data_IF_082843621272
#
_entry.id   IF_082843621272
#
_cell.length_a   1.000
_cell.length_b   1.000
_cell.length_c   1.000
_cell.angle_alpha   90.00
_cell.angle_beta   90.00
_cell.angle_gamma   90.00
#
_symmetry.space_group_name_H-M   'P 1'
#
loop_
_entity.id
_entity.type
_entity.pdbx_description
1 polymer ?
#
# COMPACT_ATOMS: atom_id res chain seq x y z
N UNK A 1 9.56 15.72 9.61
CA UNK A 1 10.12 16.72 10.79
C UNK A 1 8.75 17.33 11.95
N UNK A 2 7.88 18.06 11.21
CA UNK A 2 6.14 18.16 11.52
C UNK A 2 5.75 16.82 12.87
N UNK A 3 5.87 16.11 12.31
CA UNK A 3 5.18 14.70 13.26
C UNK A 3 6.45 14.68 14.46
N UNK A 4 7.79 14.14 14.33
CA UNK A 4 8.49 14.29 15.02
C UNK A 4 8.38 15.35 16.34
N UNK A 5 8.32 16.69 15.58
CA UNK A 5 8.56 17.81 16.37
C UNK A 5 7.11 17.70 17.32
N UNK A 6 6.19 17.42 16.39
CA UNK A 6 4.59 17.53 17.20
C UNK A 6 4.84 15.91 18.47
N UNK A 7 5.59 15.32 18.46
CA UNK A 7 5.53 13.78 19.07
C UNK A 7 7.16 14.14 19.82
N UNK A 8 7.38 14.71 20.27
CA UNK A 8 9.10 14.71 21.06
C UNK A 8 8.50 13.83 21.85
N UNK A 9 7.88 13.68 22.43
CA UNK A 9 7.60 12.81 23.77
C UNK A 9 8.32 11.20 23.52
N UNK A 10 8.47 11.25 21.95
CA UNK A 10 8.56 10.06 21.87
C UNK A 10 10.45 9.97 21.22
N UNK A 11 10.96 9.42 22.23
CA UNK A 11 12.62 9.48 22.45
C UNK A 11 13.42 8.55 21.35
N UNK A 12 12.32 7.49 21.38
CA UNK A 12 12.86 6.05 20.39
C UNK A 12 11.69 5.40 19.45
N UNK A 13 11.84 4.96 18.24
CA UNK A 13 11.05 4.39 17.53
C UNK A 13 12.00 3.36 17.31
N UNK A 14 11.31 2.15 17.19
CA UNK A 14 12.26 1.17 16.57
C UNK A 14 11.57 0.97 15.01
N UNK A 15 10.49 1.80 14.80
CA UNK A 15 10.47 1.44 13.00
C UNK A 15 9.85 3.16 12.79
N UNK A 16 10.04 3.63 12.02
CA UNK A 16 9.39 4.68 11.28
C UNK A 16 9.09 4.71 9.76
N UNK A 17 7.74 4.44 9.79
CA UNK A 17 7.20 4.21 8.28
C UNK A 17 6.55 5.51 7.94
N UNK A 18 6.99 5.94 6.53
CA UNK A 18 6.31 6.91 5.66
C UNK A 18 5.77 6.64 4.86
N UNK A 19 4.62 6.28 4.55
CA UNK A 19 3.63 6.40 3.60
C UNK A 19 3.46 7.26 2.28
N UNK A 20 4.07 7.24 0.99
CA UNK A 20 3.80 7.90 0.19
C UNK A 20 2.73 7.23 -0.52
N UNK A 21 1.19 8.05 0.25
CA UNK A 21 -0.37 7.21 0.01
C UNK A 21 -0.91 8.08 0.10
N UNK A 22 -2.58 7.41 -0.13
CA UNK A 22 -3.93 8.11 0.31
C UNK A 22 -4.19 9.86 0.37
N UNK A 23 -3.12 10.34 -0.49
CA UNK A 23 -3.37 11.63 -0.68
C UNK A 23 -3.13 12.24 -1.98
N UNK A 24 -3.37 10.74 -2.94
CA UNK A 24 -3.48 11.21 -4.04
C UNK A 24 -2.33 10.28 -4.79
N UNK A 25 -2.08 9.96 -6.13
CA UNK A 25 -1.11 9.11 -6.39
C UNK A 25 0.05 9.50 -6.63
N UNK A 26 1.04 8.58 -5.90
CA UNK A 26 2.40 9.26 -5.52
C UNK A 26 3.03 9.36 -6.98
N UNK A 27 2.96 8.53 -8.03
CA UNK A 27 3.62 8.17 -9.18
C UNK A 27 3.34 9.45 -10.09
N UNK A 28 2.11 10.76 -9.91
CA UNK A 28 2.43 11.36 -10.34
C UNK A 28 3.09 12.97 -10.18
N UNK A 29 3.78 12.62 -9.13
CA UNK A 29 4.47 13.37 -8.43
C UNK A 29 5.86 13.75 -7.85
N UNK A 30 6.49 14.44 -8.43
CA UNK A 30 8.08 13.86 -8.85
C UNK A 30 8.62 14.43 -7.60
N UNK A 31 7.86 15.10 -6.35
CA UNK A 31 8.95 15.45 -5.57
C UNK A 31 8.20 14.47 -4.37
N UNK A 32 8.21 13.44 -4.35
CA UNK A 32 8.14 12.09 -3.95
C UNK A 32 9.31 11.36 -3.60
N UNK A 33 10.00 11.68 -5.18
CA UNK A 33 11.27 10.77 -5.36
C UNK A 33 12.48 12.12 -4.56
N UNK A 34 12.40 13.34 -4.47
CA UNK A 34 13.03 14.23 -4.25
C UNK A 34 13.32 14.47 -2.78
N UNK A 35 11.87 14.13 -2.21
CA UNK A 35 11.21 14.40 -0.61
C UNK A 35 12.22 12.51 -0.15
N UNK A 36 12.31 11.41 -0.84
CA UNK A 36 12.51 10.42 -0.11
C UNK A 36 14.41 10.22 -0.19
N UNK A 37 14.44 11.01 -1.33
CA UNK A 37 16.14 11.17 -1.10
C UNK A 37 17.12 11.98 -0.17
N UNK A 38 15.93 12.73 0.42
CA UNK A 38 16.28 13.82 1.22
C UNK A 38 15.69 13.28 2.76
N UNK A 39 15.11 12.51 3.08
CA UNK A 39 14.13 12.00 4.08
C UNK A 39 15.18 11.90 4.83
N UNK A 40 16.29 11.03 4.65
CA UNK A 40 17.02 10.24 5.41
C UNK A 40 18.16 11.50 6.24
N UNK A 41 18.28 12.53 5.47
CA UNK A 41 19.48 13.23 5.98
C UNK A 41 18.36 14.60 6.51
N UNK A 42 17.05 14.29 6.45
CA UNK A 42 16.21 15.53 7.26
C UNK A 42 15.92 14.73 8.94
N UNK A 43 15.69 13.59 8.82
CA UNK A 43 15.45 12.96 10.32
C UNK A 43 16.38 12.03 10.73
N UNK A 44 17.35 12.08 10.12
CA UNK A 44 18.86 11.84 10.79
C UNK A 44 19.27 12.05 12.58
N UNK A 45 18.79 13.21 12.70
CA UNK A 45 19.05 13.97 14.27
C UNK A 45 18.36 13.04 15.28
N UNK A 46 16.78 12.63 14.52
CA UNK A 46 15.70 12.35 15.48
C UNK A 46 15.80 10.67 15.24
N UNK A 47 16.43 9.79 14.03
CA UNK A 47 16.18 8.66 14.12
C UNK A 47 17.21 7.62 13.01
N UNK A 48 17.69 6.92 13.80
CA UNK A 48 19.00 6.13 12.86
C UNK A 48 18.04 5.69 11.58
N UNK A 49 18.98 5.30 10.46
CA UNK A 49 19.10 5.26 9.13
C UNK A 49 18.03 3.46 9.10
N UNK A 50 18.51 2.71 10.20
CA UNK A 50 18.01 1.40 9.77
C UNK A 50 16.02 1.63 10.38
N UNK A 51 16.23 2.32 10.89
CA UNK A 51 14.82 2.78 11.52
C UNK A 51 13.44 3.02 10.69
N UNK A 52 14.14 3.81 9.34
CA UNK A 52 12.91 4.52 8.00
C UNK A 52 12.87 3.41 7.32
N UNK A 53 11.73 3.28 6.97
CA UNK A 53 11.00 2.37 5.70
C UNK A 53 9.82 3.46 5.43
N UNK A 54 10.34 3.68 4.24
CA UNK A 54 9.52 4.86 3.40
C UNK A 54 9.06 3.85 2.56
N UNK A 55 7.64 3.88 2.17
CA UNK A 55 7.20 3.23 1.20
C UNK A 55 5.79 3.38 0.03
N UNK A 56 6.14 3.72 -0.84
CA UNK A 56 5.30 4.06 -2.22
C UNK A 56 4.25 3.22 -2.63
N UNK A 57 2.92 3.50 -2.68
CA UNK A 57 1.92 2.99 -2.74
C UNK A 57 1.14 3.41 -3.89
N UNK A 58 0.93 2.86 -5.48
CA UNK A 58 0.44 3.04 -6.25
C UNK A 58 -0.67 2.29 -6.77
N UNK A 59 -2.02 3.21 -7.63
CA UNK A 59 -2.75 2.33 -8.59
C UNK A 59 -2.01 2.14 -9.82
N UNK A 60 -1.06 2.15 -10.15
CA UNK A 60 -0.53 1.87 -11.80
C UNK A 60 -1.58 2.84 -12.26
N UNK A 61 -1.38 4.02 -12.36
CA UNK A 61 -2.57 4.55 -13.31
C UNK A 61 -1.94 4.57 -15.00
N UNK A 62 -3.27 4.12 -15.67
CA UNK A 62 -2.87 3.92 -17.17
C UNK A 62 -2.46 5.26 -17.93
N UNK A 63 -3.19 6.38 -17.27
CA UNK A 63 -2.77 7.78 -18.06
C UNK A 63 -1.33 8.20 -17.73
N UNK A 64 -0.61 7.65 -16.70
CA UNK A 64 0.87 8.05 -16.04
C UNK A 64 1.77 7.88 -17.44
N UNK A 65 2.29 9.03 -18.12
CA UNK A 65 3.60 8.86 -19.15
C UNK A 65 4.88 8.76 -18.52
N UNK A 66 4.89 9.08 -17.19
CA UNK A 66 6.02 8.67 -16.23
C UNK A 66 6.19 7.67 -15.28
N UNK A 67 5.04 6.90 -15.23
CA UNK A 67 5.19 5.46 -14.81
C UNK A 67 6.15 4.73 -14.38
N UNK A 68 6.65 4.31 -15.77
CA UNK A 68 7.92 3.51 -15.66
C UNK A 68 9.18 4.36 -15.06
N UNK A 69 9.65 5.45 -15.75
CA UNK A 69 10.65 6.45 -15.40
C UNK A 69 10.71 6.25 -13.47
N UNK A 70 9.10 6.83 -13.27
CA UNK A 70 9.12 6.76 -11.66
C UNK A 70 9.66 5.92 -10.83
N UNK A 71 8.95 4.61 -11.26
CA UNK A 71 9.07 3.31 -10.83
C UNK A 71 10.45 2.85 -10.14
N UNK A 72 10.95 2.88 -11.34
CA UNK A 72 12.41 2.53 -11.65
C UNK A 72 13.58 3.38 -10.81
N UNK A 73 13.31 4.80 -10.94
CA UNK A 73 14.08 5.82 -9.98
C UNK A 73 13.60 5.61 -8.65
N UNK A 74 12.36 4.93 -8.37
CA UNK A 74 11.88 4.34 -6.66
C UNK A 74 12.90 3.20 -6.38
N UNK A 75 13.01 2.12 -7.62
CA UNK A 75 13.48 0.85 -7.17
C UNK A 75 14.76 0.73 -7.03
N UNK A 76 15.81 2.53 -7.53
CA UNK A 76 17.20 2.74 -6.91
C UNK A 76 16.94 3.45 -5.79
N UNK A 77 16.40 4.21 -5.30
CA UNK A 77 16.16 4.57 -4.22
C UNK A 77 16.05 3.89 -3.20
N UNK A 78 15.19 2.77 -2.95
CA UNK A 78 14.65 1.75 -2.46
C UNK A 78 16.01 0.75 -2.17
N UNK A 79 16.81 0.12 -3.29
CA UNK A 79 17.89 -0.81 -3.08
C UNK A 79 18.77 -0.21 -2.69
N UNK A 80 19.35 1.16 -3.08
CA UNK A 80 20.49 1.59 -2.60
C UNK A 80 20.56 2.97 -1.49
N UNK A 81 19.76 3.69 -1.55
CA UNK A 81 19.57 4.70 -0.45
C UNK A 81 19.18 4.19 0.58
N UNK A 82 18.32 3.32 0.64
CA UNK A 82 17.65 2.43 2.07
C UNK A 82 18.13 1.00 2.15
N UNK A 83 18.55 0.57 1.04
CA UNK A 83 19.18 -0.68 1.32
C UNK A 83 18.37 -1.74 1.41
N UNK A 84 17.29 -1.72 0.86
CA UNK A 84 16.20 -2.51 0.41
C UNK A 84 15.00 -2.07 1.62
N UNK A 85 15.47 -1.73 2.65
CA UNK A 85 13.99 -1.36 4.08
C UNK A 85 12.93 -0.36 3.08
N UNK A 86 13.17 0.31 2.03
CA UNK A 86 11.75 1.19 1.46
C UNK A 86 11.12 0.02 0.79
N UNK A 87 9.87 0.49 0.69
CA UNK A 87 8.43 -0.56 0.01
C UNK A 87 8.05 0.10 -1.09
N UNK A 88 7.60 -0.65 -1.84
CA UNK A 88 6.88 -0.85 -3.37
C UNK A 88 5.73 -1.52 -2.46
N UNK A 89 4.63 -0.80 -3.59
CA UNK A 89 2.99 -1.77 -3.08
C UNK A 89 2.35 -1.28 -4.70
N UNK A 90 2.14 -2.34 -5.14
CA UNK A 90 1.04 -2.31 -6.27
C UNK A 90 -0.11 -2.22 -5.46
N UNK A 91 -1.11 -1.71 -5.71
CA UNK A 91 -2.82 -1.70 -5.43
C UNK A 91 -3.50 -2.65 -6.49
N UNK A 92 -3.33 -4.10 -6.29
CA UNK A 92 -4.10 -4.70 -6.92
C UNK A 92 -5.57 -5.12 -6.93
N UNK A 93 -5.77 -4.98 -5.83
CA UNK A 93 -7.51 -5.41 -5.22
C UNK A 93 -8.21 -6.78 -5.95
N UNK A 94 -7.88 -6.85 -7.24
CA UNK A 94 -8.31 -7.92 -7.54
C UNK A 94 -7.63 -8.73 -8.94
N UNK A 95 -8.00 -9.85 -8.91
CA UNK A 95 -6.97 -10.85 -10.41
C UNK A 95 -8.06 -10.74 -11.34
N UNK A 96 -8.85 -9.96 -11.51
CA UNK A 96 -10.09 -9.89 -12.24
C UNK A 96 -10.18 -8.59 -13.21
N UNK A 97 -9.47 -8.08 -14.17
CA UNK A 97 -9.38 -7.17 -15.11
C UNK A 97 -10.52 -6.42 -15.00
N UNK A 98 -12.10 -6.52 -15.17
CA UNK A 98 -13.29 -6.11 -15.20
C UNK A 98 -13.80 -5.52 -13.65
N UNK A 99 -13.46 -6.33 -13.12
CA UNK A 99 -13.49 -5.74 -11.50
C UNK A 99 -12.59 -4.67 -11.08
N UNK A 100 -10.98 -4.87 -11.64
CA UNK A 100 -10.00 -4.22 -11.11
C UNK A 100 -10.21 -2.78 -11.78
N UNK A 101 -10.93 -2.46 -13.11
CA UNK A 101 -10.97 -1.14 -14.10
C UNK A 101 -12.45 -1.05 -13.78
N UNK A 102 -13.46 -1.07 -13.18
CA UNK A 102 -14.35 -0.84 -12.17
C UNK A 102 -13.88 0.12 -11.06
N UNK A 103 -13.03 -0.54 -9.80
CA UNK A 103 -12.33 -0.35 -8.93
C UNK A 103 -11.84 0.92 -8.96
N UNK A 104 -10.97 1.42 -10.05
CA UNK A 104 -10.09 2.58 -10.56
C UNK A 104 -10.75 2.92 -11.66
N UNK A 105 -11.90 3.09 -11.87
CA UNK A 105 -13.37 3.94 -12.81
C UNK A 105 -12.71 4.15 -14.15
N UNK A 106 -11.88 2.90 -14.81
CA UNK A 106 -11.07 2.89 -15.82
C UNK A 106 -9.63 3.16 -16.37
N UNK A 107 -9.07 3.74 -14.75
CA UNK A 107 -7.95 3.92 -14.92
C UNK A 107 -6.99 3.03 -14.26
N UNK A 108 -7.28 2.17 -14.27
CA UNK A 108 -6.25 0.52 -14.32
C UNK A 108 -5.67 0.13 -14.95
N UNK A 109 -4.34 -0.10 -15.02
CA UNK A 109 -4.00 -1.42 -15.99
C UNK A 109 -4.02 -2.32 -15.29
N UNK A 110 -4.14 -3.60 -16.23
CA UNK A 110 -4.60 -4.42 -16.74
C UNK A 110 -2.96 -5.75 -15.79
N UNK A 111 -3.64 -6.89 -15.09
CA UNK A 111 -2.64 -7.80 -14.73
C UNK A 111 -1.22 -7.94 -15.13
N UNK A 112 -1.50 -8.19 -16.90
CA UNK A 112 -0.72 -8.10 -17.86
C UNK A 112 0.34 -7.31 -18.20
N UNK A 113 -0.30 -5.73 -17.91
CA UNK A 113 0.20 -4.99 -17.87
C UNK A 113 1.11 -4.44 -17.15
N UNK A 114 1.02 -4.77 -15.78
CA UNK A 114 1.54 -4.77 -14.84
C UNK A 114 2.47 -5.75 -14.58
N UNK A 115 2.20 -7.02 -14.74
CA UNK A 115 3.33 -8.04 -15.03
C UNK A 115 4.73 -7.31 -15.33
N UNK A 116 4.71 -7.37 -17.21
CA UNK A 116 5.37 -6.59 -18.12
C UNK A 116 6.02 -5.20 -17.13
N UNK A 117 5.52 -4.13 -16.43
CA UNK A 117 5.88 -3.67 -15.72
C UNK A 117 6.91 -4.13 -14.71
N UNK A 118 6.37 -5.00 -14.06
CA UNK A 118 7.12 -5.60 -12.70
C UNK A 118 8.61 -6.49 -13.31
N UNK A 119 8.60 -7.16 -14.56
CA UNK A 119 9.50 -7.32 -15.23
C UNK A 119 10.87 -6.07 -16.12
N UNK A 120 10.41 -4.81 -15.99
CA UNK A 120 11.08 -3.82 -16.16
C UNK A 120 11.85 -3.38 -14.96
N UNK A 121 11.13 -3.59 -14.01
CA UNK A 121 11.94 -3.16 -12.25
C UNK A 121 12.81 -4.16 -12.25
N UNK A 122 14.03 -3.71 -11.33
CA UNK A 122 15.25 -4.42 -10.61
C UNK A 122 14.97 -5.34 -9.77
N UNK A 123 15.79 -6.15 -9.76
CA UNK A 123 15.62 -7.45 -8.77
C UNK A 123 15.66 -6.87 -7.65
N UNK A 124 14.36 -6.50 -6.02
CA UNK A 124 14.29 -5.86 -4.88
C UNK A 124 15.77 -6.59 -3.79
N UNK A 125 16.10 -5.65 -3.49
CA UNK A 125 17.59 -6.05 -2.48
C UNK A 125 16.56 -5.80 -1.22
N UNK A 126 16.36 -6.82 -0.45
CA UNK A 126 15.35 -7.13 0.81
C UNK A 126 14.43 -7.19 0.66
N UNK A 127 13.19 -5.95 0.77
CA UNK A 127 12.02 -5.88 0.66
C UNK A 127 11.64 -6.38 -0.68
N UNK A 128 10.66 -7.17 -0.89
CA UNK A 128 10.22 -7.80 -2.35
C UNK A 128 8.81 -6.63 -2.79
N UNK A 129 8.50 -6.61 -3.84
CA UNK A 129 7.32 -5.74 -4.31
C UNK A 129 6.17 -6.06 -4.29
N UNK A 130 5.23 -5.46 -3.17
CA UNK A 130 3.86 -6.03 -2.40
C UNK A 130 2.82 -5.79 -3.53
N UNK A 131 2.48 -7.07 -3.58
CA UNK A 131 1.19 -6.97 -4.69
C UNK A 131 -0.12 -6.89 -3.47
N UNK A 132 -0.70 -5.57 -3.70
CA UNK A 132 -1.49 -5.61 -2.67
C UNK A 132 -3.01 -5.39 -3.16
N UNK A 133 -3.53 -6.45 -2.09
CA UNK A 133 -5.07 -6.25 -1.75
C UNK A 133 -5.96 -5.75 -0.68
N UNK A 134 -6.79 -5.32 -0.47
CA UNK A 134 -7.26 -4.45 -0.11
C UNK A 134 -8.96 -5.54 -0.25
N UNK A 135 -9.32 -5.86 0.55
CA UNK A 135 -10.08 -7.45 0.09
C UNK A 135 -11.32 -7.25 0.75
N UNK A 136 -12.37 -7.24 -0.16
CA UNK A 136 -13.60 -7.25 0.65
C UNK A 136 -13.80 -8.77 -0.11
N UNK A 137 -15.88 -9.35 0.55
CA UNK A 137 -15.96 -10.70 0.30
C UNK A 137 -16.35 -11.11 -1.05
N UNK A 138 -16.47 -10.06 -2.12
CA UNK A 138 -16.68 -10.12 -3.45
C UNK A 138 -15.70 -9.83 -4.50
N UNK A 139 -14.42 -10.05 -3.47
CA UNK A 139 -13.14 -9.47 -4.97
C UNK A 139 -12.69 -10.62 -5.14
N UNK A 140 -11.96 -10.69 -6.28
CA UNK A 140 -11.62 -12.04 -7.02
C UNK A 140 -10.01 -12.09 -6.30
N UNK A 141 -9.34 -13.12 -5.76
CA UNK A 141 -7.72 -13.52 -5.74
C UNK A 141 -7.60 -14.58 -6.63
N UNK A 142 -7.09 -15.20 -7.74
CA UNK A 142 -7.02 -16.07 -8.28
C UNK A 142 -5.21 -16.33 -8.42
N UNK A 143 -4.79 -17.29 -7.23
CA UNK A 143 -3.13 -17.61 -6.80
C UNK A 143 -3.13 -17.86 -8.14
N UNK A 144 -3.26 -18.78 -8.75
CA UNK A 144 -2.32 -19.28 -10.01
C UNK A 144 -2.32 -18.41 -11.12
N UNK A 145 -3.58 -17.46 -11.61
CA UNK A 145 -3.40 -16.51 -12.44
C UNK A 145 -1.88 -15.29 -11.94
N UNK A 146 -1.87 -14.90 -10.53
CA UNK A 146 -0.80 -14.54 -9.73
C UNK A 146 0.55 -15.10 -10.07
N UNK A 147 1.07 -15.95 -10.06
CA UNK A 147 1.91 -17.56 -10.38
C UNK A 147 2.58 -17.35 -11.56
N UNK A 148 1.25 -17.21 -12.36
CA UNK A 148 1.69 -17.08 -13.77
C UNK A 148 2.28 -15.88 -14.33
N UNK A 149 1.84 -14.87 -13.56
CA UNK A 149 2.17 -13.48 -14.40
C UNK A 149 3.40 -12.86 -13.38
N UNK A 150 3.43 -13.17 -12.16
CA UNK A 150 4.46 -12.74 -11.15
C UNK A 150 5.72 -13.30 -10.34
N UNK A 151 6.94 -13.12 -10.86
CA UNK A 151 8.03 -13.63 -10.02
C UNK A 151 7.72 -13.82 -8.55
N UNK A 152 7.48 -14.48 -7.84
CA UNK A 152 7.38 -14.85 -6.09
C UNK A 152 8.71 -15.02 -5.80
N UNK A 153 10.05 -14.77 -6.26
CA UNK A 153 11.35 -14.03 -6.23
C UNK A 153 11.64 -12.58 -6.28
N UNK A 154 10.63 -11.58 -6.90
CA UNK A 154 10.14 -10.59 -6.82
C UNK A 154 9.27 -9.72 -5.95
N UNK A 155 8.16 -10.85 -6.26
CA UNK A 155 6.77 -10.43 -5.34
C UNK A 155 6.19 -10.83 -4.18
N UNK A 156 5.53 -10.28 -3.57
CA UNK A 156 4.84 -10.95 -2.01
C UNK A 156 3.44 -10.28 -2.20
N UNK A 157 2.60 -10.98 -1.92
CA UNK A 157 1.00 -10.91 -1.79
C UNK A 157 1.02 -9.85 -0.28
N UNK A 158 0.08 -8.92 -0.43
CA UNK A 158 -0.07 -8.28 1.05
C UNK A 158 -2.36 -8.23 0.89
N UNK A 159 -2.17 -8.80 2.04
CA UNK A 159 -3.38 -8.80 2.13
C UNK A 159 -3.89 -8.06 3.40
N UNK A 160 -4.76 -6.75 3.08
CA UNK A 160 -5.77 -5.96 3.79
C UNK A 160 -6.98 -6.12 3.80
N UNK A 161 -7.79 -6.73 4.77
CA UNK A 161 -9.43 -7.15 5.11
C UNK A 161 -9.75 -5.46 4.94
N UNK A 162 -10.79 -5.24 4.41
CA UNK A 162 -11.82 -4.35 4.78
C UNK A 162 -13.18 -4.90 5.60
N UNK A 163 -12.43 -3.81 6.45
CA UNK A 163 -13.97 -3.95 7.71
C UNK A 163 -15.39 -3.07 7.13
N UNK A 164 -16.31 -3.47 7.81
CA UNK A 164 -17.73 -3.01 7.22
C UNK A 164 -17.34 -1.56 7.99
N UNK A 165 -17.41 -0.21 7.42
CA UNK A 165 -17.46 1.08 7.56
C UNK A 165 -19.01 1.91 7.02
N UNK A 166 -19.08 2.85 7.29
CA UNK A 166 -20.14 3.69 6.59
C UNK A 166 -19.81 3.66 4.57
N UNK A 167 -18.26 4.45 4.82
CA UNK A 167 -17.56 4.13 3.84
C UNK A 167 -18.05 3.10 2.52
N UNK A 168 -18.29 1.56 3.18
CA UNK A 168 -18.36 0.56 2.64
C UNK A 168 -19.84 0.59 2.02
N UNK A 169 -20.72 0.76 3.12
CA UNK A 169 -22.44 0.58 2.95
C UNK A 169 -22.53 2.05 1.90
N UNK A 170 -21.96 2.80 1.72
CA UNK A 170 -22.31 4.14 0.58
C UNK A 170 -21.52 3.92 -0.67
N UNK A 171 -20.52 3.16 -0.89
CA UNK A 171 -20.19 2.20 -1.88
C UNK A 171 -20.70 1.37 -2.36
N UNK A 172 -21.04 0.22 -1.94
CA UNK A 172 -21.84 -0.92 -2.43
C UNK A 172 -21.12 -1.95 -1.99
N UNK A 173 -19.80 -1.73 -0.90
CA UNK A 173 -18.55 -2.25 -0.96
C UNK A 173 -19.22 -3.66 -0.09
N UNK A 174 -19.23 -4.82 -0.41
CA UNK A 174 -19.65 -6.39 0.34
C UNK A 174 -18.71 -6.33 1.53
N UNK A 175 -18.68 -6.63 2.84
CA UNK A 175 -17.87 -7.28 3.73
C UNK A 175 -18.89 -7.68 5.17
N UNK A 176 -18.52 -8.66 5.31
CA UNK A 176 -19.26 -9.05 6.72
C UNK A 176 -18.45 -9.75 7.64
N UNK A 177 -16.87 -9.25 7.28
CA UNK A 177 -15.96 -9.63 8.48
C UNK A 177 -16.08 -8.56 9.39
N UNK A 178 -15.45 -8.47 10.57
CA UNK A 178 -15.74 -7.85 11.62
C UNK A 178 -14.16 -8.22 12.34
N UNK A 179 -13.75 -6.72 13.23
CA UNK A 179 -11.96 -6.97 13.77
C UNK A 179 -11.77 -8.16 14.16
N UNK A 180 -12.85 -9.01 14.93
CA UNK A 180 -12.88 -10.08 15.69
C UNK A 180 -12.32 -11.72 14.60
N UNK A 181 -12.93 -11.54 13.65
CA UNK A 181 -12.72 -12.78 12.43
C UNK A 181 -11.97 -12.60 11.27
N UNK A 182 -11.09 -13.40 10.96
CA UNK A 182 -10.03 -13.63 9.92
C UNK A 182 -10.12 -14.70 9.01
N UNK A 183 -11.90 -15.01 8.90
CA UNK A 183 -11.88 -16.28 8.20
C UNK A 183 -12.26 -16.35 6.69
N UNK A 184 -12.54 -14.74 5.90
CA UNK A 184 -12.90 -14.62 4.40
C UNK A 184 -11.53 -14.80 3.99
N UNK A 185 -10.59 -14.25 4.43
CA UNK A 185 -9.50 -13.87 4.25
C UNK A 185 -8.07 -14.98 3.62
N UNK A 186 -8.70 -16.30 5.21
CA UNK A 186 -7.78 -17.64 4.93
C UNK A 186 -7.61 -17.81 3.78
N UNK A 187 -8.47 -18.27 3.44
CA UNK A 187 -8.93 -19.13 1.78
C UNK A 187 -7.44 -18.36 0.80
N UNK A 188 -7.78 -17.30 0.99
CA UNK A 188 -6.81 -16.46 -0.69
C UNK A 188 -5.29 -16.59 0.42
N UNK A 189 -4.83 -16.38 1.43
CA UNK A 189 -3.63 -16.31 2.39
C UNK A 189 -3.19 -17.64 1.71
N UNK A 190 -3.91 -18.85 2.25
CA UNK A 190 -3.68 -20.30 1.77
C UNK A 190 -3.16 -20.52 0.69
N UNK A 191 -4.06 -19.64 -0.57
CA UNK A 191 -3.81 -20.36 -1.79
C UNK A 191 -2.60 -19.79 -2.74
N UNK A 192 -2.77 -18.44 -2.06
CA UNK A 192 -1.13 -17.52 -2.44
C UNK A 192 -0.01 -18.42 -1.69
N UNK A 193 0.03 -18.82 -0.31
CA UNK A 193 1.18 -19.21 -0.24
C UNK A 193 1.49 -20.77 -0.89
N UNK A 194 0.41 -21.34 -1.34
CA UNK A 194 0.33 -22.42 -1.96
C UNK A 194 1.21 -22.59 -3.68
N UNK A 195 0.50 -21.05 -3.78
CA UNK A 195 1.18 -20.53 -5.30
C UNK A 195 2.72 -19.91 -5.13
N UNK A 196 3.05 -20.41 -3.59
CA UNK A 196 4.60 -19.97 -4.14
C UNK A 196 4.78 -18.04 -3.12
N UNK A 197 4.04 -17.95 -2.94
CA UNK A 197 4.43 -16.16 -2.96
C UNK A 197 4.50 -16.36 -0.92
N UNK A 198 5.32 -15.36 -0.44
CA UNK A 198 5.33 -14.97 0.44
C UNK A 198 3.86 -14.01 0.83
N UNK A 199 3.08 -14.34 1.92
CA UNK A 199 1.84 -13.33 2.06
C UNK A 199 1.89 -12.87 3.54
N UNK A 200 1.90 -11.89 3.57
CA UNK A 200 1.35 -11.13 5.12
C UNK A 200 -0.16 -10.78 4.76
N UNK A 201 -0.76 -11.11 5.74
CA UNK A 201 -2.37 -10.31 6.04
C UNK A 201 -1.58 -9.17 7.54
N UNK A 202 -2.46 -7.78 6.86
CA UNK A 202 -2.44 -6.67 7.48
C UNK A 202 -3.81 -6.57 7.97
N UNK A 203 -4.16 -6.51 9.26
CA UNK A 203 -5.60 -6.10 9.68
C UNK A 203 -5.33 -4.93 10.16
N UNK A 204 -6.13 -3.95 9.58
CA UNK A 204 -6.34 -2.71 10.46
C UNK A 204 -7.01 -2.61 11.74
N UNK A 205 -6.58 -1.58 12.78
CA UNK A 205 -7.28 -1.83 14.21
C UNK A 205 -8.40 -1.22 14.05
N UNK A 206 -9.28 -1.18 15.02
CA UNK A 206 -10.65 -0.57 15.45
C UNK A 206 -10.22 1.13 15.17
N UNK A 207 -9.39 1.46 16.15
CA UNK A 207 -8.97 2.89 16.33
C UNK A 207 -8.37 3.50 14.92
N UNK A 208 -7.72 2.66 14.43
CA UNK A 208 -6.95 3.55 12.83
C UNK A 208 -8.54 3.34 11.89
N UNK A 209 -9.64 2.89 12.20
CA UNK A 209 -10.78 3.04 11.29
C UNK A 209 -11.74 4.18 11.85
N UNK A 210 -12.01 4.22 13.20
CA UNK A 210 -12.47 5.46 13.75
C UNK A 210 -11.40 7.00 13.67
N UNK A 211 -9.79 6.53 13.65
CA UNK A 211 -9.38 7.73 12.81
C UNK A 211 -9.14 8.15 11.52
N UNK A 212 -9.82 7.32 10.78
CA UNK A 212 -10.21 7.71 9.33
C UNK A 212 -8.96 7.01 8.54
N UNK A 213 -7.96 7.18 8.97
CA UNK A 213 -6.62 6.58 8.62
C UNK A 213 -6.43 5.66 7.73
N UNK A 214 -7.28 4.28 7.81
CA UNK A 214 -7.47 3.01 7.09
C UNK A 214 -7.65 3.49 5.47
N UNK A 215 -7.33 2.70 4.49
CA UNK A 215 -7.80 2.28 3.43
C UNK A 215 -9.04 2.44 3.24
N UNK A 216 -9.85 2.89 2.35
CA UNK A 216 -11.03 2.91 2.08
C UNK A 216 -12.02 4.13 3.10
N UNK A 217 -11.00 4.66 4.11
CA UNK A 217 -11.78 5.57 4.90
C UNK A 217 -11.22 7.11 4.91
N UNK A 218 -10.15 7.04 3.95
CA UNK A 218 -9.30 8.54 3.97
C UNK A 218 -10.98 8.79 2.70
N UNK A 219 -10.75 10.80 3.68
CA UNK A 219 -11.82 11.12 3.07
C UNK A 219 -11.24 11.74 1.55
N UNK A 220 -11.75 11.49 0.59
CA UNK A 220 -11.51 11.50 -0.60
C UNK A 220 -12.32 12.84 -1.21
N UNK A 221 -13.20 13.58 -1.05
CA UNK A 221 -13.81 13.90 -1.43
C UNK A 221 -15.27 14.75 -0.77
N UNK A 222 -14.88 15.85 0.03
CA UNK A 222 -15.69 16.96 0.30
C UNK A 222 -16.41 16.37 2.17
N UNK A 223 -16.61 15.39 2.35
CA UNK A 223 -16.27 14.82 3.69
C UNK A 223 -15.50 15.54 4.95
N UNK A 224 -15.63 16.49 5.72
CA UNK A 224 -15.25 16.75 6.59
C UNK A 224 -15.58 16.26 7.82
N UNK A 225 -14.26 15.20 8.17
CA UNK A 225 -15.02 14.98 10.01
C UNK A 225 -15.09 15.93 10.64
N UNK A 226 -16.35 15.96 11.44
CA UNK A 226 -16.09 16.24 12.82
C UNK A 226 -15.19 16.31 13.61
N UNK A 227 -14.49 15.94 13.60
CA UNK A 227 -13.39 15.84 14.61
C UNK A 227 -13.26 16.85 15.74
N UNK A 228 -13.93 16.41 17.10
CA UNK A 228 -14.05 16.98 18.21
C UNK A 228 -12.97 17.08 18.98
N UNK A 229 -11.77 18.05 18.67
CA UNK A 229 -10.63 17.85 19.21
C UNK A 229 -10.62 18.11 20.45
N UNK A 230 -11.91 18.72 20.92
CA UNK A 230 -11.73 18.80 22.47
C UNK A 230 -12.03 17.16 23.40
N UNK A 231 -11.64 16.32 22.30
CA UNK A 231 -11.61 15.03 23.82
C UNK A 231 -10.01 14.20 23.68
N UNK A 232 -9.09 15.71 23.11
CA UNK A 232 -7.69 14.42 23.24
C UNK A 232 -6.71 15.60 23.98
N UNK A 233 -6.97 16.19 24.69
CA UNK A 233 -6.05 17.06 25.52
C UNK A 233 -6.50 16.25 27.11
#
# INVERSE_FOLDING_TARGET
AQALLLHSEVEVTKRLNVHYARMGEPTWNDNVLEHAKLLLKQIRPYIGRSHVHPVVSTMLPKNNKNLIPFLQEWCEIKNYTYRGSAGLQFSINSTDNDQRNEMFSGNALSLEEISEIGKLLPDPIGRKYALNFALADDYIIDAEKLATLFDFKKSMVKITPLHKTQSCDVNGIITTDGYETFTPYQKAETDCKNAGFDVIVFVPSYDEDLGLITCGNAILSGSIPKVNFTQVL
#
